data_IF_444341516551
#
_entry.id   IF_444341516551
#
_cell.length_a   1.000
_cell.length_b   1.000
_cell.length_c   1.000
_cell.angle_alpha   90.00
_cell.angle_beta   90.00
_cell.angle_gamma   90.00
#
_symmetry.space_group_name_H-M   'P 1'
#
loop_
_entity.id
_entity.type
_entity.pdbx_description
1 polymer ?
#
# COMPACT_ATOMS: atom_id res chain seq x y z
N UNK A 1 -12.73 -9.51 -1.43
CA UNK A 1 -13.76 -8.43 -1.35
C UNK A 1 -12.93 -6.72 -1.93
N UNK A 2 -13.56 -5.99 -3.09
CA UNK A 2 -12.88 -4.74 -2.77
C UNK A 2 -14.15 -4.01 -2.09
N UNK A 3 -13.31 -3.24 -0.97
CA UNK A 3 -14.09 -1.99 -0.21
C UNK A 3 -13.99 -0.79 -0.75
N UNK A 4 -14.43 0.23 -0.91
CA UNK A 4 -14.43 1.59 -1.70
C UNK A 4 -14.83 2.45 -0.81
N UNK A 5 -14.26 3.26 0.10
CA UNK A 5 -14.17 4.40 1.07
C UNK A 5 -14.32 5.93 0.93
N UNK A 6 -15.45 6.06 0.29
CA UNK A 6 -15.76 7.81 -0.64
C UNK A 6 -15.39 8.53 0.57
N UNK A 7 -14.52 9.45 0.60
CA UNK A 7 -14.33 9.73 1.21
C UNK A 7 -14.98 11.74 0.18
N UNK A 8 -14.85 11.79 -1.08
CA UNK A 8 -15.85 12.86 -1.29
C UNK A 8 -17.62 13.01 -1.57
N UNK A 9 -17.93 13.55 -2.52
CA UNK A 9 -18.72 13.56 -3.37
C UNK A 9 -19.74 11.99 -3.41
N UNK A 10 -20.98 12.09 -2.56
CA UNK A 10 -21.61 10.78 -2.74
C UNK A 10 -21.64 9.89 -4.12
N UNK A 11 -21.08 8.67 -3.77
CA UNK A 11 -20.93 7.92 -4.98
C UNK A 11 -22.38 7.24 -5.49
N UNK A 12 -23.33 6.98 -6.42
CA UNK A 12 -24.35 6.35 -6.12
C UNK A 12 -24.36 5.20 -7.17
N UNK A 13 -23.59 4.59 -6.52
CA UNK A 13 -23.41 2.94 -6.71
C UNK A 13 -23.34 1.96 -6.12
N UNK A 14 -24.53 1.19 -6.58
CA UNK A 14 -25.04 -0.23 -5.51
C UNK A 14 -24.02 -1.35 -5.23
N UNK A 15 -23.55 -1.53 -4.03
CA UNK A 15 -22.74 -2.72 -3.66
C UNK A 15 -23.10 -3.60 -4.08
N UNK A 16 -22.53 -4.62 -4.65
CA UNK A 16 -22.81 -5.90 -5.48
C UNK A 16 -21.08 -6.57 -5.81
N UNK A 17 -21.20 -7.53 -5.85
CA UNK A 17 -20.12 -8.75 -6.89
C UNK A 17 -19.08 -8.47 -6.24
N UNK A 18 -19.14 -8.41 -4.85
CA UNK A 18 -17.68 -8.39 -4.10
C UNK A 18 -17.42 -7.04 -4.23
N UNK A 19 -17.57 -5.80 -4.45
CA UNK A 19 -17.73 -4.50 -4.31
C UNK A 19 -18.47 -3.92 -3.52
N UNK A 20 -17.71 -3.24 -2.33
CA UNK A 20 -18.75 -2.42 -1.16
C UNK A 20 -17.99 -1.41 -0.90
N UNK A 21 -19.41 0.24 -1.44
CA UNK A 21 -19.33 1.09 -1.40
C UNK A 21 -19.68 2.06 -0.30
N UNK A 22 -19.25 2.99 0.11
CA UNK A 22 -19.34 3.31 1.31
C UNK A 22 -19.30 4.85 1.18
N UNK A 23 -19.82 5.27 1.55
CA UNK A 23 -19.75 7.14 1.50
C UNK A 23 -19.77 7.24 2.96
N UNK A 24 -18.34 8.10 3.14
CA UNK A 24 -17.91 8.38 4.51
C UNK A 24 -17.75 9.85 4.39
N UNK A 25 -17.68 10.44 5.56
CA UNK A 25 -17.51 11.66 5.70
C UNK A 25 -15.81 12.09 5.77
N UNK A 26 -15.44 13.45 4.78
CA UNK A 26 -14.14 14.08 4.68
C UNK A 26 -13.53 14.06 5.65
N UNK A 27 -12.47 12.92 6.43
CA UNK A 27 -11.73 12.68 7.74
C UNK A 27 -10.39 12.26 7.38
N UNK A 28 -10.10 12.69 5.76
CA UNK A 28 -8.64 12.56 5.29
C UNK A 28 -8.39 11.07 5.21
N UNK A 29 -7.35 10.32 4.62
CA UNK A 29 -6.70 9.31 4.03
C UNK A 29 -6.85 7.91 5.28
N UNK A 30 -6.57 9.12 6.50
CA UNK A 30 -6.62 8.08 7.77
C UNK A 30 -7.65 7.63 8.24
N UNK A 31 -8.71 8.73 7.96
CA UNK A 31 -10.05 8.34 8.58
C UNK A 31 -10.42 7.05 7.40
N UNK A 32 -10.33 7.45 5.91
CA UNK A 32 -10.43 6.85 5.25
C UNK A 32 -10.41 5.52 5.07
N UNK A 33 -9.02 5.08 5.21
CA UNK A 33 -8.34 4.18 5.58
C UNK A 33 -8.62 3.23 6.98
N UNK A 34 -8.72 3.58 7.86
CA UNK A 34 -9.49 3.10 9.61
C UNK A 34 -10.61 3.12 9.02
N UNK A 35 -11.98 3.50 8.24
CA UNK A 35 -12.96 3.33 8.03
C UNK A 35 -13.01 1.76 7.20
N UNK A 36 -12.33 1.97 6.16
CA UNK A 36 -12.34 0.44 5.50
C UNK A 36 -11.76 -0.76 6.39
N UNK A 37 -11.20 -0.86 7.19
CA UNK A 37 -10.33 -1.32 8.23
C UNK A 37 -11.50 -2.13 8.94
N UNK A 38 -12.30 -0.93 9.54
CA UNK A 38 -13.63 -1.29 10.41
C UNK A 38 -14.34 -2.34 9.68
N UNK A 39 -14.70 -1.91 8.60
CA UNK A 39 -15.90 -2.36 7.96
C UNK A 39 -15.18 -3.81 7.44
N UNK A 40 -14.12 -4.16 6.79
CA UNK A 40 -13.50 -5.51 7.15
C UNK A 40 -13.32 -6.21 7.62
N UNK A 41 -13.50 -5.72 9.27
CA UNK A 41 -13.44 -6.42 10.53
C UNK A 41 -14.92 -7.08 10.60
N UNK A 42 -15.75 -6.72 10.01
CA UNK A 42 -17.11 -7.04 10.16
C UNK A 42 -17.46 -7.87 8.98
N UNK A 43 -16.86 -8.29 8.11
CA UNK A 43 -16.78 -9.79 7.30
C UNK A 43 -16.59 -10.40 7.93
N UNK A 44 -16.98 -11.88 7.65
CA UNK A 44 -16.72 -12.96 8.01
C UNK A 44 -15.64 -13.45 7.36
N UNK A 45 -14.52 -14.26 7.24
CA UNK A 45 -13.85 -14.55 6.33
C UNK A 45 -12.46 -13.48 6.13
N UNK A 46 -12.40 -12.90 6.70
CA UNK A 46 -11.55 -11.62 6.20
C UNK A 46 -10.11 -11.87 6.62
N UNK A 47 -8.87 -12.59 6.43
CA UNK A 47 -7.60 -12.53 7.08
C UNK A 47 -6.41 -11.82 6.70
N UNK A 48 -6.40 -11.03 6.10
CA UNK A 48 -5.59 -9.96 5.90
C UNK A 48 -6.34 -8.71 4.75
N UNK A 49 -6.17 -7.58 4.66
CA UNK A 49 -6.20 -6.46 4.21
C UNK A 49 -4.68 -5.76 3.16
N UNK A 50 -5.47 -5.10 2.45
CA UNK A 50 -4.46 -4.61 1.47
C UNK A 50 -4.83 -2.78 1.17
N UNK A 51 -4.01 -1.57 1.54
CA UNK A 51 -4.13 -0.51 1.85
C UNK A 51 -3.96 -0.40 0.20
N UNK A 52 -4.57 0.61 -0.52
CA UNK A 52 -4.42 0.98 -1.82
C UNK A 52 -5.24 2.18 -2.18
N UNK A 53 -4.86 3.20 -2.82
CA UNK A 53 -5.08 4.56 -3.31
C UNK A 53 -5.77 4.16 -4.48
N UNK A 54 -6.91 5.71 -4.89
CA UNK A 54 -7.89 5.53 -6.10
C UNK A 54 -7.19 5.55 -7.29
N UNK A 55 -5.86 5.92 -7.12
CA UNK A 55 -5.02 7.08 -8.26
C UNK A 55 -4.02 6.25 -8.33
N UNK A 56 -3.72 5.29 -7.92
CA UNK A 56 -2.39 4.04 -7.86
C UNK A 56 -2.68 2.95 -8.56
N UNK A 57 -1.84 2.69 -9.62
CA UNK A 57 -1.36 1.66 -10.64
C UNK A 57 -0.82 0.42 -9.83
N UNK A 58 -1.10 -0.99 -9.02
CA UNK A 58 -0.65 -1.81 -8.80
C UNK A 58 -0.30 -3.11 -10.09
N UNK A 59 0.80 -3.63 -10.26
CA UNK A 59 0.36 -4.99 -11.05
C UNK A 59 0.39 -6.19 -9.93
N UNK A 60 -0.94 -7.21 -10.71
CA UNK A 60 -1.46 -8.02 -10.35
C UNK A 60 -0.79 -8.77 -9.60
N UNK A 61 0.79 -9.44 -9.99
CA UNK A 61 1.61 -10.09 -9.50
C UNK A 61 2.21 -9.53 -8.47
N UNK A 62 2.13 -8.13 -8.15
CA UNK A 62 2.48 -7.89 -6.52
C UNK A 62 1.90 -8.26 -5.63
N UNK A 63 0.02 -8.13 -5.78
CA UNK A 63 -0.51 -8.62 -5.03
C UNK A 63 -0.69 -10.21 -4.57
N UNK A 64 -0.49 -11.08 -6.13
CA UNK A 64 -0.17 -11.94 -5.61
C UNK A 64 1.01 -12.95 -4.88
N UNK A 65 1.96 -12.21 -4.74
CA UNK A 65 3.49 -12.22 -4.04
C UNK A 65 3.12 -12.07 -2.85
N UNK A 66 2.60 -10.91 -2.56
CA UNK A 66 2.08 -10.32 -1.46
C UNK A 66 0.92 -11.35 -0.45
N UNK A 67 0.40 -11.76 -1.08
CA UNK A 67 -0.45 -13.36 -0.36
C UNK A 67 0.23 -14.28 0.04
N UNK A 68 0.77 -14.62 -1.43
CA UNK A 68 2.04 -15.95 -1.06
C UNK A 68 2.92 -16.19 -0.06
N UNK A 69 3.40 -14.63 0.26
CA UNK A 69 4.29 -14.63 1.60
C UNK A 69 3.70 -14.52 2.73
N UNK A 70 2.32 -14.11 2.80
CA UNK A 70 2.05 -13.96 3.98
C UNK A 70 1.50 -15.15 4.46
N UNK A 71 0.71 -16.43 3.50
CA UNK A 71 0.31 -17.48 3.84
C UNK A 71 1.59 -17.88 4.40
N UNK A 72 2.90 -17.58 3.90
CA UNK A 72 4.28 -18.67 5.03
C UNK A 72 5.04 -17.77 5.57
N UNK A 73 4.02 -16.75 5.79
CA UNK A 73 4.61 -15.94 7.34
C UNK A 73 4.28 -16.70 8.99
N UNK A 74 5.49 -17.27 9.01
CA UNK A 74 5.52 -17.14 10.76
C UNK A 74 5.32 -16.67 11.99
N UNK A 75 5.09 -15.60 11.43
CA UNK A 75 4.59 -14.02 12.62
C UNK A 75 3.11 -13.47 11.75
N UNK A 76 2.40 -13.44 12.93
CA UNK A 76 0.90 -13.32 12.42
C UNK A 76 0.99 -11.63 12.77
N UNK A 77 2.23 -10.88 12.98
CA UNK A 77 2.59 -9.58 13.32
C UNK A 77 3.44 -9.32 11.67
N UNK A 78 3.56 -9.96 11.15
CA UNK A 78 4.29 -9.89 9.77
C UNK A 78 3.21 -8.43 8.57
N UNK A 79 3.93 -7.48 8.48
CA UNK A 79 3.48 -6.75 7.56
C UNK A 79 4.39 -6.79 6.38
N UNK A 80 3.48 -6.20 5.07
CA UNK A 80 4.36 -6.34 4.02
C UNK A 80 3.92 -5.10 2.82
N UNK A 81 4.91 -4.20 2.60
CA UNK A 81 4.90 -2.76 2.21
C UNK A 81 5.21 -2.72 0.42
N UNK A 82 4.45 -2.11 -0.33
CA UNK A 82 4.92 -2.33 -1.78
C UNK A 82 6.37 -1.31 -2.07
N UNK A 83 6.94 -1.50 -2.49
CA UNK A 83 7.70 0.11 -3.26
C UNK A 83 6.74 0.68 -4.43
N UNK A 84 6.82 2.15 -4.10
CA UNK A 84 6.14 2.69 -4.98
C UNK A 84 7.09 3.38 -6.33
N UNK A 85 6.97 3.20 -7.75
CA UNK A 85 7.35 3.67 -9.09
C UNK A 85 6.78 4.82 -9.56
N UNK A 86 7.87 5.54 -9.78
CA UNK A 86 6.96 6.85 -10.70
C UNK A 86 6.01 6.47 -11.75
N UNK A 87 4.87 7.04 -11.98
CA UNK A 87 3.92 6.70 -13.08
C UNK A 87 4.35 6.73 -14.25
N UNK A 88 4.97 7.81 -14.77
CA UNK A 88 4.98 8.36 -15.88
C UNK A 88 6.72 7.55 -16.48
N UNK A 89 7.69 6.68 -15.60
CA UNK A 89 8.37 6.13 -15.79
C UNK A 89 8.86 5.05 -14.34
N UNK A 90 7.72 3.97 -15.06
CA UNK A 90 8.14 3.00 -13.59
C UNK A 90 9.44 2.01 -13.26
N UNK A 91 10.37 2.43 -14.21
CA UNK A 91 11.40 2.04 -14.03
C UNK A 91 12.16 2.80 -12.80
N UNK A 92 11.87 3.51 -12.46
CA UNK A 92 12.30 4.20 -11.51
C UNK A 92 11.76 4.46 -10.15
N UNK A 93 12.48 3.85 -8.70
CA UNK A 93 11.57 4.21 -7.70
C UNK A 93 11.54 5.78 -7.10
N UNK A 94 10.18 5.53 -6.43
CA UNK A 94 9.60 6.69 -6.07
C UNK A 94 10.23 6.41 -4.59
N UNK A 95 9.84 5.38 -3.99
CA UNK A 95 10.34 4.92 -2.64
C UNK A 95 10.10 3.42 -2.40
N UNK A 96 10.77 3.20 -1.22
CA UNK A 96 10.92 1.55 -0.87
C UNK A 96 10.65 1.45 0.87
N UNK A 97 10.38 2.84 0.84
CA UNK A 97 10.41 3.12 2.33
C UNK A 97 10.36 4.67 3.05
N UNK A 98 10.80 4.71 3.85
CA UNK A 98 11.23 6.37 4.44
C UNK A 98 11.91 5.95 5.81
N UNK A 99 12.81 7.01 5.86
CA UNK A 99 13.79 6.92 7.03
C UNK A 99 13.23 8.24 7.84
N UNK A 100 12.91 8.54 9.44
CA UNK A 100 12.44 9.08 9.77
C UNK A 100 13.13 9.53 10.46
N UNK A 101 13.15 11.28 10.47
CA UNK A 101 14.47 12.34 11.57
C UNK A 101 13.00 12.78 12.40
N UNK A 102 13.82 13.25 13.59
CA UNK A 102 13.68 13.65 14.66
C UNK A 102 12.94 14.85 14.42
N UNK A 103 13.44 15.54 13.26
CA UNK A 103 12.76 17.02 12.98
C UNK A 103 11.56 17.02 12.41
N UNK A 104 10.39 15.76 12.46
CA UNK A 104 9.37 15.68 11.12
C UNK A 104 9.53 15.65 9.83
N UNK A 105 10.76 14.96 9.59
CA UNK A 105 10.90 15.17 8.04
C UNK A 105 11.39 13.50 7.92
N UNK A 106 10.68 13.46 6.38
CA UNK A 106 10.62 11.89 5.86
C UNK A 106 11.68 12.04 4.83
N UNK A 107 12.61 11.07 4.71
CA UNK A 107 13.34 11.11 3.52
C UNK A 107 12.91 9.65 2.63
N UNK A 108 12.57 9.70 1.53
CA UNK A 108 12.17 8.25 0.95
C UNK A 108 13.65 7.50 1.09
N UNK A 109 13.45 5.95 1.17
CA UNK A 109 14.96 5.36 0.80
C UNK A 109 14.25 5.06 -0.72
N UNK A 110 15.62 4.26 -1.01
CA UNK A 110 16.08 4.10 -2.53
C UNK A 110 15.44 4.86 -3.39
N UNK A 111 15.13 5.99 -3.33
CA UNK A 111 14.86 7.49 -4.04
C UNK A 111 15.41 8.04 -5.13
N UNK A 112 15.06 7.38 -6.55
CA UNK A 112 15.41 7.67 -7.80
C UNK A 112 16.58 6.71 -8.31
N UNK A 113 16.15 5.35 -7.59
CA UNK A 113 17.37 4.50 -7.96
C UNK A 113 16.25 3.78 -9.59
N UNK A 114 17.08 3.26 -10.42
CA UNK A 114 16.63 3.12 -11.67
C UNK A 114 16.91 1.52 -12.01
N UNK A 115 15.72 1.13 -12.16
CA UNK A 115 15.80 -0.74 -11.40
C UNK A 115 16.48 -1.33 -13.25
N UNK A 116 16.44 -0.16 -14.05
CA UNK A 116 17.38 -0.97 -15.47
C UNK A 116 18.72 -1.60 -15.22
N UNK A 117 19.57 -0.51 -13.86
CA UNK A 117 20.95 -0.31 -13.98
C UNK A 117 20.78 -1.09 -12.55
N UNK A 118 22.25 -2.00 -13.31
CA UNK A 118 22.47 -2.85 -12.78
C UNK A 118 23.22 -2.71 -10.68
N UNK A 119 24.10 -1.75 -11.15
CA UNK A 119 24.25 -1.10 -9.69
C UNK A 119 23.38 -0.59 -8.51
N UNK A 120 22.13 -0.23 -9.37
CA UNK A 120 20.94 0.88 -9.01
C UNK A 120 20.36 -0.71 -7.91
N UNK A 121 20.17 -1.46 -8.60
CA UNK A 121 19.66 -3.01 -8.00
C UNK A 121 20.67 -3.55 -6.95
N UNK A 122 21.56 -3.46 -7.19
CA UNK A 122 22.85 -4.39 -5.71
C UNK A 122 22.24 -2.92 -4.87
N UNK A 123 22.02 -1.56 -5.47
CA UNK A 123 22.19 -0.62 -4.24
C UNK A 123 20.50 -1.01 -3.45
N UNK A 124 19.85 -1.32 -3.81
CA UNK A 124 18.24 -1.31 -3.70
C UNK A 124 18.72 -2.40 -3.04
N UNK A 125 18.71 -3.95 -3.17
CA UNK A 125 18.99 -5.10 -1.98
C UNK A 125 19.95 -4.72 -1.11
N UNK A 126 20.47 -4.09 -1.07
CA UNK A 126 20.96 -3.40 0.53
C UNK A 126 20.47 -3.11 1.27
N UNK A 127 19.71 -3.57 2.37
CA UNK A 127 18.62 -3.19 3.31
C UNK A 127 19.46 -2.35 3.95
N UNK A 128 18.63 -1.28 4.51
CA UNK A 128 18.60 -0.20 5.37
C UNK A 128 17.67 0.33 6.74
N UNK A 129 18.15 0.13 7.81
CA UNK A 129 17.20 0.35 9.09
C UNK A 129 16.27 1.73 8.59
N UNK A 130 15.07 1.81 8.71
CA UNK A 130 14.34 2.60 8.41
C UNK A 130 13.37 3.54 9.17
N UNK A 131 12.62 3.90 9.14
CA UNK A 131 11.10 4.30 10.17
C UNK A 131 9.53 3.59 9.35
N UNK A 132 10.02 3.61 8.17
CA UNK A 132 8.39 3.37 7.37
C UNK A 132 8.75 2.14 6.18
N UNK A 133 8.15 1.28 5.93
CA UNK A 133 7.68 0.67 4.60
C UNK A 133 9.50 0.34 4.48
N UNK A 134 9.59 -1.54 4.99
CA UNK A 134 10.95 -1.99 5.27
C UNK A 134 10.76 -3.40 5.77
#
# INVERSE_FOLDING_TARGET
>A
KLIVVNNGEAINHPSGNGIIVINNENLGGSGGFMRGLIEAGKINDVKHVIFMDDDGSCEIESICRTHAFLLMAKDKNTVVTGCMLFEDNPAIIHESGAIWHRDFLHYPDKHYLDAREIDSLDTFDNERKIGYGG
#
